data_IF_484491650018
#
_entry.id   IF_484491650018
#
_cell.length_a   1.000
_cell.length_b   1.000
_cell.length_c   1.000
_cell.angle_alpha   90.00
_cell.angle_beta   90.00
_cell.angle_gamma   90.00
#
_symmetry.space_group_name_H-M   'P 1'
#
loop_
_entity.id
_entity.type
_entity.pdbx_description
1 polymer ?
#
# COMPACT_ATOMS: atom_id res chain seq x y z
N UNK A 1 17.41 8.63 -13.80
CA UNK A 1 16.92 8.09 -12.65
C UNK A 1 15.84 7.56 -12.77
N UNK A 2 14.56 8.86 -13.03
CA UNK A 2 13.01 8.37 -13.40
C UNK A 2 13.11 7.46 -14.56
N UNK A 3 13.84 7.34 -15.69
CA UNK A 3 14.01 6.32 -16.62
C UNK A 3 13.82 4.69 -16.41
N UNK A 4 14.97 4.77 -15.44
CA UNK A 4 15.53 3.46 -14.91
C UNK A 4 14.52 2.83 -13.95
N UNK A 5 13.92 3.61 -13.30
CA UNK A 5 12.72 3.29 -12.56
C UNK A 5 11.84 2.63 -13.05
N UNK A 6 10.99 3.09 -14.55
CA UNK A 6 9.88 3.27 -15.18
C UNK A 6 10.40 2.05 -15.90
N UNK A 7 11.51 2.00 -16.68
CA UNK A 7 12.01 1.03 -17.04
C UNK A 7 12.00 -0.69 -16.58
N UNK A 8 12.51 -0.79 -15.05
CA UNK A 8 12.30 -1.63 -14.15
C UNK A 8 11.14 -1.84 -13.82
N UNK A 9 10.38 -1.28 -13.38
CA UNK A 9 8.68 -1.36 -13.10
C UNK A 9 8.08 -2.04 -14.72
N UNK A 10 8.21 -1.42 -15.48
CA UNK A 10 7.85 -2.00 -16.82
C UNK A 10 7.83 -3.12 -17.40
N UNK A 11 9.47 -3.52 -16.60
CA UNK A 11 10.02 -5.09 -17.24
C UNK A 11 9.97 -6.33 -15.94
N UNK A 12 9.13 -5.73 -15.05
CA UNK A 12 8.55 -6.89 -13.93
C UNK A 12 9.70 -7.12 -12.99
N UNK A 13 10.76 -5.66 -12.67
CA UNK A 13 11.26 -5.67 -11.59
C UNK A 13 11.16 -4.57 -10.54
N UNK A 14 10.36 -4.83 -10.17
CA UNK A 14 9.43 -4.54 -8.57
C UNK A 14 9.73 -4.86 -7.40
N UNK A 15 9.91 -4.57 -6.40
CA UNK A 15 9.82 -5.12 -5.04
C UNK A 15 8.61 -5.26 -4.57
N UNK A 16 8.19 -6.15 -3.78
CA UNK A 16 6.90 -6.49 -2.87
C UNK A 16 7.04 -5.46 -1.61
N UNK A 17 7.44 -4.35 -2.06
CA UNK A 17 7.47 -3.40 -0.74
C UNK A 17 5.82 -2.89 -0.34
N UNK A 18 5.47 -2.53 0.38
CA UNK A 18 4.03 -1.82 1.00
C UNK A 18 4.34 -0.97 0.08
N UNK A 19 4.44 0.20 -0.29
CA UNK A 19 4.55 1.04 -1.12
C UNK A 19 4.20 0.87 -2.54
N UNK A 20 4.49 -0.38 -3.21
CA UNK A 20 4.47 -0.97 -4.48
C UNK A 20 2.52 -1.14 -4.83
N UNK A 21 2.54 -1.18 -3.96
CA UNK A 21 0.81 -1.80 -4.55
C UNK A 21 -0.46 -0.97 -3.46
N UNK A 22 -0.55 -0.48 -2.74
CA UNK A 22 -1.23 0.33 -1.86
C UNK A 22 -1.66 1.56 -2.47
N UNK A 23 -2.85 1.79 -2.40
CA UNK A 23 -3.28 3.35 -2.86
C UNK A 23 -2.68 4.56 -1.90
N UNK A 24 -2.27 5.59 -2.75
CA UNK A 24 -1.44 6.82 -1.30
C UNK A 24 -2.28 6.76 -0.21
N UNK A 25 -3.12 6.90 -0.29
CA UNK A 25 -3.80 6.67 1.20
C UNK A 25 -3.75 5.79 2.38
N UNK A 26 -4.16 4.91 1.90
CA UNK A 26 -3.82 3.66 2.56
C UNK A 26 -2.30 3.64 2.97
N UNK A 27 -1.92 3.63 2.11
CA UNK A 27 -0.32 3.53 2.01
C UNK A 27 0.10 4.58 3.44
N UNK A 28 -0.19 6.02 2.99
CA UNK A 28 0.01 7.28 4.16
C UNK A 28 -0.51 6.55 5.57
N UNK A 29 -1.65 6.18 5.76
CA UNK A 29 -2.25 5.84 6.63
C UNK A 29 -1.43 4.27 7.83
N UNK A 30 -1.38 3.64 6.91
CA UNK A 30 -0.24 2.10 7.50
C UNK A 30 0.84 2.88 8.06
N UNK A 31 1.39 3.56 7.33
CA UNK A 31 2.95 4.28 7.98
C UNK A 31 2.76 4.91 9.13
N UNK A 32 1.65 6.24 9.26
CA UNK A 32 1.55 7.13 10.17
C UNK A 32 1.02 6.33 11.43
N UNK A 33 0.03 5.22 11.37
CA UNK A 33 -0.36 4.72 12.30
C UNK A 33 0.28 3.54 13.02
N UNK A 34 1.26 2.82 12.21
CA UNK A 34 2.06 1.81 12.92
C UNK A 34 2.71 1.63 13.92
N UNK A 35 2.90 3.58 14.41
CA UNK A 35 3.43 3.42 15.52
C UNK A 35 3.01 3.40 16.59
N UNK A 36 1.44 4.21 16.54
CA UNK A 36 0.69 3.45 17.48
C UNK A 36 0.15 2.26 18.21
N UNK A 37 0.18 1.16 16.80
CA UNK A 37 0.13 -0.10 17.41
C UNK A 37 1.40 -0.13 18.27
N UNK A 38 2.27 -0.51 17.88
CA UNK A 38 3.99 -0.90 18.38
C UNK A 38 3.69 0.01 19.96
N UNK A 39 2.96 1.61 20.02
CA UNK A 39 3.64 1.57 21.11
C UNK A 39 1.96 1.54 22.04
N UNK A 40 1.02 0.36 21.92
CA UNK A 40 -0.13 -0.51 22.34
C UNK A 40 -1.14 0.94 22.39
N UNK A 41 -1.13 2.33 21.71
CA UNK A 41 -1.76 3.52 21.98
C UNK A 41 -3.26 3.03 20.88
N UNK A 42 -2.93 2.07 20.12
CA UNK A 42 -4.15 1.97 19.39
C UNK A 42 -4.05 0.01 19.16
N UNK A 43 -5.78 -0.67 18.82
CA UNK A 43 -5.45 -1.75 18.72
C UNK A 43 -5.24 -2.19 17.14
N UNK A 44 -4.96 -3.56 17.30
CA UNK A 44 -4.42 -3.90 15.75
C UNK A 44 -5.84 -4.34 15.16
N UNK A 45 -7.06 -4.34 15.67
CA UNK A 45 -8.18 -4.09 14.90
C UNK A 45 -8.81 -3.28 14.66
N UNK A 46 -8.67 -2.13 15.24
CA UNK A 46 -9.24 -0.87 14.47
C UNK A 46 -7.83 -0.38 13.94
N UNK A 47 -6.93 -0.85 13.92
CA UNK A 47 -5.41 -0.32 12.69
C UNK A 47 -6.13 -1.17 11.27
N UNK A 48 -6.11 -1.88 11.21
CA UNK A 48 -6.47 -2.69 10.58
C UNK A 48 -7.99 -2.62 9.57
N UNK A 49 -9.15 -2.19 10.90
CA UNK A 49 -10.54 -2.05 9.93
C UNK A 49 -10.57 -0.62 9.63
N UNK A 50 -9.64 0.54 10.37
CA UNK A 50 -9.48 1.80 9.24
C UNK A 50 -8.69 1.57 8.00
N UNK A 51 -7.61 1.05 8.05
CA UNK A 51 -6.87 1.02 6.87
C UNK A 51 -7.58 0.06 5.85
N UNK A 52 -8.63 -0.84 5.69
CA UNK A 52 -9.21 -1.54 5.02
C UNK A 52 -10.82 -0.48 4.51
N UNK A 53 -11.10 0.65 5.27
CA UNK A 53 -11.77 1.41 5.44
C UNK A 53 -11.38 2.44 4.30
N UNK A 54 -10.31 3.13 4.32
CA UNK A 54 -9.36 3.97 3.34
C UNK A 54 -9.28 3.10 1.94
N UNK A 55 -9.04 1.70 2.40
CA UNK A 55 -8.97 1.17 0.98
C UNK A 55 -9.83 0.87 0.30
N UNK A 56 -10.83 0.65 0.99
CA UNK A 56 -12.31 0.22 -0.34
C UNK A 56 -12.61 1.62 -0.99
N UNK A 57 -12.77 2.98 -0.02
CA UNK A 57 -12.85 3.81 -0.74
C UNK A 57 -11.71 4.03 -1.72
N UNK A 58 -10.60 3.91 -1.42
CA UNK A 58 -9.69 4.44 -2.78
C UNK A 58 -10.03 2.96 -4.03
N UNK A 59 -10.35 1.53 -3.89
CA UNK A 59 -10.66 1.26 -5.03
C UNK A 59 -11.66 1.10 -5.33
N UNK A 60 -12.93 2.00 -4.70
CA UNK A 60 -14.32 2.38 -5.60
C UNK A 60 -13.63 3.62 -6.45
N UNK A 61 -13.27 4.49 -6.22
CA UNK A 61 -11.91 5.49 -6.72
C UNK A 61 -11.01 5.31 -7.87
N UNK A 62 -10.64 3.88 -8.10
CA UNK A 62 -9.83 3.43 -9.35
C UNK A 62 -8.68 3.75 -8.60
N UNK A 63 -7.59 4.70 -7.44
CA UNK A 63 -6.51 5.04 -7.11
C UNK A 63 -5.65 3.91 -6.96
N UNK A 64 -5.99 2.57 -6.77
CA UNK A 64 -5.40 1.45 -6.54
C UNK A 64 -4.33 1.28 -7.36
N UNK A 65 -3.38 0.56 -7.63
CA UNK A 65 -2.31 0.56 -8.23
C UNK A 65 -2.54 -1.05 -9.31
N UNK A 66 -2.65 -1.63 -9.99
CA UNK A 66 -3.29 -2.73 -10.53
C UNK A 66 -1.62 -3.64 -9.89
N UNK A 67 -2.08 -4.74 -9.62
CA UNK A 67 -1.54 -5.90 -8.66
C UNK A 67 -1.23 -6.85 -10.05
N UNK A 68 0.32 -7.19 -9.78
CA UNK A 68 1.37 -8.20 -11.69
C UNK A 68 0.62 -9.51 -11.10
N UNK A 69 0.28 -10.24 -12.50
CA UNK A 69 -0.49 -11.68 -11.91
C UNK A 69 0.80 -12.34 -11.53
N UNK A 70 0.65 -13.25 -10.39
CA UNK A 70 2.09 -14.23 -9.98
C UNK A 70 2.74 -14.76 -10.81
N UNK A 71 4.08 -15.07 -10.68
CA UNK A 71 4.96 -15.28 -11.45
C UNK A 71 4.86 -16.80 -11.48
N UNK A 72 4.25 -17.62 -12.92
CA UNK A 72 4.23 -19.34 -12.83
C UNK A 72 4.94 -19.96 -12.71
#
# INVERSE_FOLDING_TARGET
MYRTIYEAQSSGKYGYATWTFWSPGTQLYMYEKLPRVLLGLMSIEDYLKEAQSIFTQELAAGKVPPVPAPAK
#
